data_IF_699348948422
#
_entry.id   IF_699348948422
#
_cell.length_a   1.000
_cell.length_b   1.000
_cell.length_c   1.000
_cell.angle_alpha   90.00
_cell.angle_beta   90.00
_cell.angle_gamma   90.00
#
_symmetry.space_group_name_H-M   'P 1'
#
loop_
_entity.id
_entity.type
_entity.pdbx_description
1 polymer ?
#
# COMPACT_ATOMS: atom_id res chain seq x y z
N UNK A 1 -9.32 16.58 -1.40
CA UNK A 1 -9.15 16.27 -3.40
C UNK A 1 -8.44 15.08 -3.06
N UNK A 2 -9.08 14.17 -4.10
CA UNK A 2 -8.38 13.11 -4.05
C UNK A 2 -8.00 12.90 -5.58
N UNK A 3 -6.79 12.32 -5.64
CA UNK A 3 -5.73 12.06 -7.19
C UNK A 3 -5.34 10.83 -7.07
N UNK A 4 -5.23 10.00 -8.00
CA UNK A 4 -5.02 8.36 -8.29
C UNK A 4 -3.19 8.58 -8.60
N UNK A 5 -2.55 8.02 -7.96
CA UNK A 5 -1.20 7.68 -8.40
C UNK A 5 -0.92 6.96 -9.39
N UNK A 6 -0.09 6.91 -10.22
CA UNK A 6 0.22 6.01 -11.27
C UNK A 6 1.21 5.02 -10.91
N UNK A 7 1.71 4.74 -9.87
CA UNK A 7 2.81 3.67 -8.46
C UNK A 7 2.46 2.67 -9.38
N UNK A 8 3.09 1.76 -9.84
CA UNK A 8 3.46 0.95 -9.88
C UNK A 8 3.56 -0.70 -9.05
N UNK A 9 2.55 -1.02 -8.45
CA UNK A 9 2.57 -1.89 -6.96
C UNK A 9 3.36 -2.93 -7.47
N UNK A 10 3.37 -3.75 -8.03
CA UNK A 10 3.99 -4.46 -8.19
C UNK A 10 5.91 -4.46 -8.33
N UNK A 11 6.10 -3.73 -8.85
CA UNK A 11 7.38 -2.51 -8.89
C UNK A 11 7.88 -2.32 -7.55
N UNK A 12 7.04 -1.47 -6.55
CA UNK A 12 7.44 -1.14 -5.56
C UNK A 12 7.58 -2.24 -4.51
N UNK A 13 6.72 -3.29 -4.60
CA UNK A 13 6.82 -4.93 -3.69
C UNK A 13 8.11 -5.38 -4.20
N UNK A 14 8.77 -6.12 -5.45
CA UNK A 14 9.52 -6.33 -5.64
C UNK A 14 11.14 -5.40 -5.18
N UNK A 15 10.92 -3.95 -5.30
CA UNK A 15 11.97 -3.40 -4.72
C UNK A 15 12.36 -3.58 -3.07
N UNK A 16 11.16 -3.63 -2.08
CA UNK A 16 10.82 -3.92 -1.24
C UNK A 16 11.54 -4.91 -0.50
N UNK A 17 11.47 -6.22 -1.48
CA UNK A 17 11.69 -7.53 -1.01
C UNK A 17 13.35 -7.48 -1.39
N UNK A 18 13.68 -7.15 -2.56
CA UNK A 18 15.01 -6.71 -2.92
C UNK A 18 15.93 -6.62 -2.01
N UNK A 19 15.63 -4.92 -1.12
CA UNK A 19 16.30 -4.17 -0.22
C UNK A 19 16.43 -5.17 1.39
N UNK A 20 15.30 -6.06 1.47
CA UNK A 20 15.03 -6.91 2.40
C UNK A 20 16.14 -8.01 2.55
N UNK A 21 16.06 -8.73 1.93
CA UNK A 21 17.42 -9.93 1.06
C UNK A 21 18.39 -9.35 1.01
N UNK A 22 18.73 -8.30 1.19
CA UNK A 22 20.67 -7.72 0.67
C UNK A 22 20.48 -7.16 2.03
N UNK A 23 19.63 -6.72 2.82
CA UNK A 23 19.86 -6.24 4.18
C UNK A 23 19.94 -7.69 5.16
N UNK A 24 19.52 -9.41 4.90
CA UNK A 24 19.75 -10.31 5.35
C UNK A 24 18.49 -10.33 6.25
N UNK A 25 17.71 -9.80 5.84
CA UNK A 25 16.57 -9.92 6.88
C UNK A 25 15.13 -10.39 6.16
N UNK A 26 14.38 -11.01 6.74
CA UNK A 26 13.73 -11.88 6.35
C UNK A 26 12.36 -10.98 5.32
N UNK A 27 11.27 -11.51 4.52
CA UNK A 27 10.48 -11.32 3.82
C UNK A 27 9.50 -10.33 4.30
N UNK A 28 8.86 -9.26 3.81
CA UNK A 28 8.17 -8.12 4.56
C UNK A 28 7.27 -8.50 4.81
N UNK A 29 6.39 -7.99 5.98
CA UNK A 29 5.11 -8.33 6.23
C UNK A 29 3.75 -7.98 5.68
N UNK A 30 2.81 -8.10 6.04
CA UNK A 30 1.68 -7.43 5.09
C UNK A 30 2.23 -6.15 5.85
N UNK A 31 2.08 -5.39 6.80
CA UNK A 31 1.82 -4.42 7.60
C UNK A 31 3.05 -3.86 6.95
N UNK A 32 4.23 -3.99 6.40
CA UNK A 32 5.31 -3.22 5.78
C UNK A 32 4.98 -3.03 4.63
N UNK A 33 4.51 -4.29 3.87
CA UNK A 33 3.70 -4.14 2.17
C UNK A 33 3.16 -2.63 2.21
N UNK A 34 1.78 -2.76 3.29
CA UNK A 34 0.94 -1.38 2.99
C UNK A 34 1.71 -0.49 3.08
N UNK A 35 2.75 -0.08 4.21
CA UNK A 35 3.29 1.38 4.62
C UNK A 35 4.08 1.23 3.36
N UNK A 36 5.28 0.52 2.62
CA UNK A 36 5.74 0.64 1.54
C UNK A 36 4.54 1.53 0.14
N UNK A 37 3.38 1.06 -0.03
CA UNK A 37 2.74 1.10 -0.97
C UNK A 37 2.24 2.41 -0.35
N UNK A 38 1.69 2.53 0.56
CA UNK A 38 1.60 3.98 1.06
C UNK A 38 2.53 4.98 0.82
N UNK A 39 3.65 5.00 1.37
CA UNK A 39 4.47 5.78 0.90
C UNK A 39 4.91 6.10 -0.70
N UNK A 40 5.11 5.08 -1.03
CA UNK A 40 4.94 5.30 -2.84
C UNK A 40 3.93 6.08 -3.45
N UNK A 41 2.60 6.09 -3.11
CA UNK A 41 1.51 6.27 -3.49
C UNK A 41 1.45 8.02 -3.04
N UNK A 42 1.85 8.27 -1.92
CA UNK A 42 1.89 9.82 -1.05
C UNK A 42 3.33 10.82 -2.23
N UNK A 43 4.22 9.69 -2.16
CA UNK A 43 5.61 10.81 -2.74
C UNK A 43 5.20 11.00 -4.18
N UNK A 44 4.26 10.15 -4.94
CA UNK A 44 4.18 10.05 -6.02
C UNK A 44 2.74 10.75 -7.01
N UNK A 45 2.29 11.34 -6.08
CA UNK A 45 1.08 12.49 -6.23
C UNK A 45 1.95 13.70 -5.07
N UNK A 46 2.53 13.60 -3.87
CA UNK A 46 3.59 14.67 -4.29
C UNK A 46 4.32 15.50 -5.04
N UNK A 47 4.79 14.80 -6.00
CA UNK A 47 5.51 15.34 -6.99
C UNK A 47 4.82 15.95 -7.85
N UNK A 48 3.62 15.60 -8.35
CA UNK A 48 2.46 16.71 -9.37
C UNK A 48 1.80 17.56 -8.04
N UNK A 49 1.65 17.69 -6.93
CA UNK A 49 0.96 18.69 -6.45
C UNK A 49 1.95 19.88 -6.20
N UNK A 50 1.18 20.83 -6.05
CA UNK A 50 1.62 22.32 -5.96
C UNK A 50 1.11 22.54 -4.66
N UNK A 51 2.14 22.79 -3.52
CA UNK A 51 2.04 23.19 -2.08
C UNK A 51 0.79 24.46 -2.15
N UNK A 52 -0.16 25.48 -2.85
CA UNK A 52 -1.02 25.92 -2.89
C UNK A 52 -1.77 25.01 -3.30
N UNK A 53 -1.80 24.08 -3.57
CA UNK A 53 -3.30 22.88 -4.14
C UNK A 53 -3.53 22.20 -2.50
N UNK A 54 -2.66 21.64 -1.68
CA UNK A 54 -2.79 21.01 -0.69
C UNK A 54 -1.36 21.24 0.01
N UNK A 55 -1.67 21.32 1.88
CA UNK A 55 -1.01 21.74 2.53
C UNK A 55 -0.21 19.95 2.67
N UNK A 56 -0.68 19.09 2.80
CA UNK A 56 -0.51 17.64 3.24
C UNK A 56 -0.53 16.66 1.78
N UNK A 57 -0.17 16.10 1.47
CA UNK A 57 -0.21 14.86 0.67
C UNK A 57 -0.49 13.27 1.81
N UNK A 58 -1.39 12.49 1.70
CA UNK A 58 -1.94 11.53 2.50
C UNK A 58 -2.27 10.11 1.46
N UNK A 59 -0.72 9.48 1.54
CA UNK A 59 -0.92 8.29 0.63
C UNK A 59 -1.59 7.26 1.90
N UNK A 60 -2.09 6.27 1.16
CA UNK A 60 -3.09 5.04 2.21
C UNK A 60 -3.35 3.67 1.42
N UNK A 61 -2.87 3.12 1.53
CA UNK A 61 -2.88 1.40 1.38
C UNK A 61 -3.23 0.28 2.37
N UNK A 62 -4.14 -0.53 1.97
CA UNK A 62 -4.96 -2.00 2.44
C UNK A 62 -4.54 -3.09 2.21
N UNK A 63 -4.45 -4.09 2.86
CA UNK A 63 -3.86 -5.66 2.00
C UNK A 63 -4.68 -6.61 3.12
N UNK A 64 -5.62 -7.22 3.14
CA UNK A 64 -6.41 -8.16 4.01
C UNK A 64 -5.50 -9.65 3.78
N UNK A 65 -5.23 -9.92 5.00
CA UNK A 65 -4.44 -11.21 5.53
C UNK A 65 -5.46 -12.21 5.86
N UNK A 66 -5.37 -13.59 5.07
CA UNK A 66 -6.46 -14.91 5.72
C UNK A 66 -5.24 -15.84 5.68
N UNK A 67 -5.67 -16.67 6.90
CA UNK A 67 -4.52 -17.83 7.02
C UNK A 67 -3.26 -17.73 6.56
N UNK A 68 -2.72 -16.62 6.83
CA UNK A 68 -1.02 -16.25 6.56
C UNK A 68 -1.44 -15.82 5.24
N UNK A 69 -1.84 -15.65 4.55
CA UNK A 69 -1.76 -15.14 3.00
C UNK A 69 -2.69 -13.86 2.73
N UNK A 70 -1.58 -13.10 1.99
CA UNK A 70 -2.47 -11.57 1.45
C UNK A 70 -3.48 -12.06 0.43
N UNK A 71 -4.19 -11.46 0.34
CA UNK A 71 -5.61 -11.73 -0.93
C UNK A 71 -5.37 -10.01 -1.66
N UNK A 72 -4.75 -10.20 -3.03
CA UNK A 72 -5.01 -8.77 -3.65
C UNK A 72 -6.47 -8.41 -4.00
N UNK A 73 -6.61 -7.75 -4.72
CA UNK A 73 -7.95 -7.21 -5.32
C UNK A 73 -8.22 -8.28 -6.45
N UNK A 74 -9.47 -8.84 -6.67
CA UNK A 74 -10.23 -10.17 -7.42
C UNK A 74 -9.96 -9.24 -8.85
N UNK A 75 -9.58 -10.05 -10.01
CA UNK A 75 -9.72 -9.83 -11.27
C UNK A 75 -10.72 -9.55 -12.14
N UNK A 76 -11.76 -10.07 -11.56
CA UNK A 76 -13.05 -9.94 -12.45
C UNK A 76 -14.16 -10.42 -11.06
N UNK A 77 -15.43 -10.80 -11.45
CA UNK A 77 -16.44 -11.01 -10.78
C UNK A 77 -16.40 -12.91 -10.30
N UNK A 78 -16.47 -12.98 -11.07
CA UNK A 78 -15.91 -14.76 -10.89
C UNK A 78 -14.96 -15.29 -9.81
N UNK A 79 -13.63 -14.33 -10.08
CA UNK A 79 -12.45 -14.25 -8.58
C UNK A 79 -13.09 -13.94 -7.19
N UNK A 80 -13.83 -12.56 -7.09
CA UNK A 80 -14.18 -12.19 -6.25
C UNK A 80 -15.78 -13.03 -5.82
N UNK A 81 -16.22 -13.51 -6.47
CA UNK A 81 -17.37 -14.56 -5.55
C UNK A 81 -16.49 -15.82 -5.36
N UNK A 82 -15.28 -16.44 -5.74
CA UNK A 82 -14.59 -17.72 -5.37
C UNK A 82 -13.82 -17.20 -3.85
N UNK A 83 -12.91 -15.80 -3.93
CA UNK A 83 -13.02 -15.68 -2.98
C UNK A 83 -13.42 -15.42 -1.49
N UNK A 84 -14.74 -14.86 -2.29
CA UNK A 84 -15.93 -14.70 -1.00
C UNK A 84 -16.81 -16.04 -0.52
N UNK A 85 -16.37 -17.17 -1.34
CA UNK A 85 -16.80 -18.35 -0.81
C UNK A 85 -15.66 -19.16 0.13
N UNK A 86 -14.63 -18.44 -0.04
CA UNK A 86 -12.97 -19.44 0.34
C UNK A 86 -12.93 -18.52 2.22
N UNK A 87 -13.18 -17.12 2.11
CA UNK A 87 -13.58 -16.18 3.20
C UNK A 87 -14.49 -16.73 4.01
N UNK A 88 -15.81 -17.15 3.72
CA UNK A 88 -17.08 -17.25 4.52
C UNK A 88 -16.49 -18.23 5.82
N UNK A 89 -16.92 -18.03 7.00
CA UNK A 89 -16.63 -18.42 8.72
C UNK A 89 -14.79 -18.56 7.99
N UNK A 90 -14.57 -17.96 7.54
CA UNK A 90 -12.91 -17.15 8.28
C UNK A 90 -12.93 -15.95 8.88
N UNK A 91 -11.70 -15.50 9.62
CA UNK A 91 -11.21 -14.56 10.14
C UNK A 91 -10.13 -13.87 9.73
N UNK A 92 -10.46 -12.70 9.17
CA UNK A 92 -9.10 -12.19 7.97
C UNK A 92 -8.34 -11.09 9.01
N UNK A 93 -6.86 -10.78 8.76
CA UNK A 93 -6.82 -9.31 9.31
C UNK A 93 -6.71 -8.30 8.08
N UNK A 94 -7.40 -6.93 8.33
CA UNK A 94 -7.14 -5.77 7.32
C UNK A 94 -5.83 -4.97 7.89
N UNK A 95 -4.82 -4.64 7.04
CA UNK A 95 -3.73 -4.51 7.14
C UNK A 95 -3.71 -2.83 6.43
N UNK A 96 -4.14 -1.70 7.56
CA UNK A 96 -3.73 -0.67 6.70
C UNK A 96 -2.44 0.30 7.13
N UNK A 97 -1.82 0.73 6.12
CA UNK A 97 -0.53 1.50 6.23
C UNK A 97 -1.32 3.35 5.92
N UNK A 98 -0.51 4.48 6.22
CA UNK A 98 -0.59 5.83 6.06
C UNK A 98 0.51 6.60 6.06
N UNK A 99 0.98 7.15 4.91
CA UNK A 99 2.53 8.52 5.04
C UNK A 99 1.70 9.77 4.66
N UNK A 100 2.10 10.30 5.30
CA UNK A 100 1.74 11.50 5.55
C UNK A 100 2.91 12.94 4.84
N UNK A 101 2.97 13.40 4.24
CA UNK A 101 4.38 14.34 3.37
C UNK A 101 3.31 15.53 3.42
N UNK A 102 4.23 17.17 3.95
CA UNK A 102 3.57 18.44 3.89
C UNK A 102 4.39 18.77 2.78
N UNK A 103 4.09 19.52 1.98
CA UNK A 103 4.16 20.22 0.76
C UNK A 103 4.86 20.98 0.54
N UNK A 104 5.33 22.03 1.95
CA UNK A 104 5.97 23.15 1.98
C UNK A 104 7.29 22.57 2.26
N UNK A 105 7.29 21.65 3.05
CA UNK A 105 9.02 21.18 3.22
C UNK A 105 9.43 19.79 3.75
N UNK A 106 8.34 19.32 2.46
CA UNK A 106 8.83 17.61 2.62
C UNK A 106 9.26 16.86 3.72
N UNK A 107 8.10 17.10 4.72
CA UNK A 107 8.36 16.88 6.35
C UNK A 107 7.38 15.49 6.41
N UNK A 108 7.76 14.41 6.67
CA UNK A 108 7.02 13.15 6.80
C UNK A 108 6.57 12.56 8.16
N UNK A 109 5.07 12.07 8.48
CA UNK A 109 4.95 11.27 9.51
C UNK A 109 4.22 9.84 9.11
N UNK A 110 4.19 9.14 9.77
CA UNK A 110 3.95 7.72 9.24
C UNK A 110 3.35 6.93 10.48
#
# INVERSE_FOLDING_TARGET
MVRVSDVDEEAVLDELIRRRREAGLAAPTASEQVQALARAKALDVMASTDPQEAEVVVGCDSMLEISGQVVGKPADAAQARERWQMMSGSTGTLHTGHFLVRTADGAIAE
#
